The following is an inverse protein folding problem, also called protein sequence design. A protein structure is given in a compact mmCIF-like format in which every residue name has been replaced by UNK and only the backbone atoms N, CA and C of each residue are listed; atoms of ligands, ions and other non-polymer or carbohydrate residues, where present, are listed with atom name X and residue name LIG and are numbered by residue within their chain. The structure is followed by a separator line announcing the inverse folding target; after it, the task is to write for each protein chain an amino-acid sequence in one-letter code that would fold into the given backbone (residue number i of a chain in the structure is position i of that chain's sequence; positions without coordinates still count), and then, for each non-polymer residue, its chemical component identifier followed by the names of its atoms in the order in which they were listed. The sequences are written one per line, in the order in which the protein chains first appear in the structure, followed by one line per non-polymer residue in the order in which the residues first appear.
data_IF_670367843010
#
_entry.id   IF_670367843010
#
_cell.length_a   1.000
_cell.length_b   1.000
_cell.length_c   1.000
_cell.angle_alpha   90.00
_cell.angle_beta   90.00
_cell.angle_gamma   90.00
#
_symmetry.space_group_name_H-M   'P 1'
#
loop_
_entity.id
_entity.type
_entity.pdbx_description
1 polymer ?
#
# COMPACT_ATOMS: atom_id res chain seq x y z
N UNK A 1 1.33 -14.45 23.41
CA UNK A 1 2.77 -15.78 24.21
C UNK A 1 2.18 -16.87 23.62
N UNK A 2 1.46 -17.69 23.59
CA UNK A 2 1.50 -18.80 23.51
C UNK A 2 1.79 -18.90 21.67
N UNK A 3 1.58 -18.37 21.16
CA UNK A 3 2.74 -18.22 19.71
C UNK A 3 4.09 -18.05 19.62
N UNK A 4 4.45 -17.31 20.33
CA UNK A 4 5.80 -17.23 20.95
C UNK A 4 6.68 -18.16 21.14
N UNK A 5 5.73 -18.81 21.72
CA UNK A 5 6.51 -20.06 22.65
C UNK A 5 6.31 -21.06 21.42
N UNK A 6 5.80 -20.79 20.23
CA UNK A 6 6.17 -22.32 19.44
C UNK A 6 7.30 -21.55 18.32
N UNK A 7 7.73 -20.34 18.77
CA UNK A 7 8.98 -20.02 17.79
C UNK A 7 8.38 -18.79 16.92
N UNK A 8 7.29 -18.61 16.94
CA UNK A 8 6.88 -17.26 15.93
C UNK A 8 7.10 -15.59 16.70
N UNK A 9 8.07 -14.99 16.04
CA UNK A 9 8.46 -13.64 15.96
C UNK A 9 7.37 -12.42 15.13
N UNK A 10 7.12 -12.92 13.96
CA UNK A 10 6.63 -11.78 13.22
C UNK A 10 5.04 -12.18 12.86
N UNK A 11 3.94 -10.97 13.09
CA UNK A 11 2.53 -11.66 12.98
C UNK A 11 1.99 -10.42 11.94
N UNK A 12 1.04 -10.15 11.39
CA UNK A 12 0.28 -9.60 10.49
C UNK A 12 -0.81 -9.21 11.65
N UNK A 13 -1.71 -8.13 11.80
CA UNK A 13 -2.58 -7.58 12.38
C UNK A 13 -3.49 -7.65 11.42
N UNK A 14 -4.63 -8.03 11.25
CA UNK A 14 -5.45 -8.05 9.98
C UNK A 14 -6.71 -7.39 10.54
N UNK A 15 -6.41 -5.91 10.56
CA UNK A 15 -7.21 -4.87 10.91
C UNK A 15 -7.28 -4.23 9.05
N UNK A 16 -8.34 -4.14 8.95
CA UNK A 16 -8.29 -3.56 7.85
C UNK A 16 -8.02 -1.84 7.62
N UNK A 17 -8.19 -1.23 8.72
CA UNK A 17 -7.26 0.07 9.28
C UNK A 17 -7.25 -0.18 10.97
N UNK A 18 -6.39 -0.34 10.85
CA UNK A 18 -5.90 -0.55 12.44
C UNK A 18 -5.47 1.00 13.19
N UNK A 19 -5.37 2.42 12.40
CA UNK A 19 -5.29 3.40 13.15
C UNK A 19 -7.27 4.08 13.46
N UNK A 20 -8.11 3.28 12.83
CA UNK A 20 -9.66 3.65 13.12
C UNK A 20 -9.95 2.67 14.34
N UNK A 21 -9.72 1.73 14.81
CA UNK A 21 -9.38 1.12 15.99
C UNK A 21 -9.65 1.51 17.40
N UNK A 22 -11.13 1.30 17.69
CA UNK A 22 -10.66 2.02 18.78
C UNK A 22 -10.20 2.05 20.24
N UNK A 23 -9.62 0.64 20.19
CA UNK A 23 -8.15 0.09 21.04
C UNK A 23 -7.43 0.35 20.74
N UNK A 24 -6.41 0.90 19.70
CA UNK A 24 -5.48 0.68 18.92
C UNK A 24 -4.24 1.23 19.99
N UNK A 25 -4.63 2.31 20.76
CA UNK A 25 -3.80 2.66 21.96
C UNK A 25 -3.25 1.40 22.94
N UNK A 26 -4.60 1.00 23.49
CA UNK A 26 -4.42 0.29 24.58
C UNK A 26 -3.43 -1.10 23.64
N UNK A 27 -3.46 -1.52 22.84
CA UNK A 27 -3.17 -2.66 22.21
C UNK A 27 -1.79 -2.60 21.62
N UNK A 28 -1.55 -1.11 21.63
CA UNK A 28 -0.09 -0.81 21.43
C UNK A 28 0.32 -0.74 22.78
N UNK A 29 -0.03 -0.75 23.24
CA UNK A 29 0.56 -0.04 24.78
C UNK A 29 1.22 -1.48 25.85
N UNK A 30 0.37 -2.67 25.35
CA UNK A 30 0.39 -3.85 25.12
C UNK A 30 1.28 -4.88 24.39
N UNK A 31 1.34 -4.27 23.79
CA UNK A 31 2.55 -5.06 22.63
C UNK A 31 4.24 -4.20 23.27
N UNK A 32 3.90 -3.02 23.55
CA UNK A 32 5.25 -2.19 24.11
C UNK A 32 5.70 -3.27 25.55
N UNK A 33 4.38 -3.40 26.20
CA UNK A 33 5.27 -4.14 27.72
C UNK A 33 5.58 -5.29 27.36
N UNK A 34 5.22 -6.09 26.22
CA UNK A 34 5.53 -7.39 25.85
C UNK A 34 6.80 -7.01 25.45
N UNK A 35 7.33 -6.62 24.94
CA UNK A 35 8.54 -6.10 24.27
C UNK A 35 9.48 -5.16 25.60
N UNK A 36 9.21 -4.21 26.16
CA UNK A 36 10.30 -3.70 27.11
C UNK A 36 10.31 -4.25 28.27
N UNK A 37 8.98 -5.16 28.71
CA UNK A 37 9.33 -5.32 30.16
C UNK A 37 9.40 -7.02 29.73
N UNK A 38 8.53 -7.50 29.11
CA UNK A 38 8.96 -8.86 28.79
C UNK A 38 9.90 -9.65 28.28
N UNK A 39 10.59 -8.37 27.43
CA UNK A 39 12.01 -9.10 26.62
C UNK A 39 11.32 -9.58 25.49
N UNK A 40 10.06 -9.92 25.18
CA UNK A 40 9.81 -10.72 23.83
C UNK A 40 10.37 -10.13 22.41
N UNK A 41 11.12 -10.81 21.46
CA UNK A 41 11.42 -10.64 20.13
C UNK A 41 9.80 -10.89 19.49
N UNK A 42 9.30 -9.55 19.37
CA UNK A 42 8.08 -9.96 18.25
C UNK A 42 7.95 -8.81 16.98
N UNK A 43 7.51 -8.65 16.29
CA UNK A 43 7.05 -7.51 15.19
C UNK A 43 6.10 -7.82 14.31
N UNK A 44 5.53 -6.67 13.77
CA UNK A 44 4.24 -6.43 13.11
C UNK A 44 4.17 -5.73 11.94
N UNK A 45 3.25 -6.33 11.13
CA UNK A 45 3.02 -5.56 9.85
C UNK A 45 1.35 -4.93 10.26
N UNK A 46 1.01 -4.11 10.05
CA UNK A 46 0.03 -2.80 10.06
C UNK A 46 -0.77 -3.03 9.00
N UNK A 47 -1.89 -2.54 8.66
CA UNK A 47 -2.82 -1.58 7.17
C UNK A 47 -3.49 -0.63 8.42
N UNK A 48 -3.18 0.55 7.37
CA UNK A 48 -3.67 1.53 8.06
C UNK A 48 -4.14 2.42 6.55
N UNK A 49 -4.51 3.74 7.03
CA UNK A 49 -4.87 5.10 6.10
C UNK A 49 -3.65 5.78 5.95
N UNK A 50 -4.12 6.70 5.09
CA UNK A 50 -3.29 8.06 5.03
C UNK A 50 -3.56 8.87 5.87
N UNK A 51 -4.54 9.31 6.82
CA UNK A 51 -4.91 10.02 7.94
C UNK A 51 -4.23 9.52 9.12
N UNK A 52 -3.66 8.13 9.26
CA UNK A 52 -3.47 7.75 10.55
C UNK A 52 -2.12 8.80 11.37
N UNK A 53 -1.68 9.58 10.38
CA UNK A 53 -0.61 10.29 11.31
C UNK A 53 -1.18 11.52 11.87
N UNK A 54 -2.09 11.70 11.68
CA UNK A 54 -3.54 13.10 12.68
C UNK A 54 -3.66 12.15 13.76
N UNK A 55 -3.26 10.94 14.19
CA UNK A 55 -3.37 10.78 15.37
C UNK A 55 -2.59 11.43 16.23
N UNK A 56 -2.89 11.63 17.44
CA UNK A 56 -1.44 11.77 18.24
C UNK A 56 -0.78 10.63 18.96
N UNK A 57 1.07 10.59 18.48
CA UNK A 57 1.71 8.99 19.26
C UNK A 57 1.26 8.51 18.33
N UNK A 58 0.25 8.03 17.24
CA UNK A 58 -0.45 6.49 16.75
C UNK A 58 1.42 5.64 16.14
N UNK A 59 2.29 6.62 15.34
CA UNK A 59 3.14 6.18 14.44
C UNK A 59 4.53 5.75 15.56
N UNK A 60 4.46 7.02 16.43
CA UNK A 60 5.81 6.49 17.50
C UNK A 60 5.30 5.56 18.47
N UNK A 61 4.45 5.25 19.01
CA UNK A 61 3.77 3.99 19.66
C UNK A 61 3.73 2.68 18.92
N UNK A 62 3.68 2.63 17.62
CA UNK A 62 3.11 1.72 16.41
C UNK A 62 4.95 0.96 16.40
N UNK A 63 6.04 2.16 16.29
CA UNK A 63 7.23 1.41 16.01
C UNK A 63 7.48 0.99 17.45
N UNK A 64 7.83 1.72 18.80
CA UNK A 64 7.88 1.14 19.93
C UNK A 64 7.36 -0.34 19.83
N UNK A 65 5.76 -0.58 19.60
CA UNK A 65 5.37 -1.74 19.95
C UNK A 65 5.92 -2.87 18.36
N UNK A 66 6.64 -2.28 18.06
CA UNK A 66 7.27 -3.11 17.01
C UNK A 66 6.91 -3.64 15.60
N UNK A 67 6.00 -2.31 15.31
CA UNK A 67 5.72 -2.76 13.91
C UNK A 67 6.70 -2.60 12.93
N UNK A 68 7.31 -3.17 11.94
CA UNK A 68 8.17 -3.14 10.69
C UNK A 68 8.08 -2.87 9.28
N UNK A 69 6.63 -2.88 9.28
CA UNK A 69 6.03 -2.64 7.98
C UNK A 69 4.72 -2.53 7.90
N UNK A 70 4.45 -1.20 7.30
CA UNK A 70 2.76 -0.19 7.21
C UNK A 70 2.11 -0.52 6.07
N UNK A 71 1.37 -1.15 5.58
CA UNK A 71 0.87 -1.11 4.80
C UNK A 71 -0.27 0.03 4.34
N UNK A 72 0.24 1.11 3.34
CA UNK A 72 -0.88 2.22 3.56
C UNK A 72 -1.85 2.44 2.30
N UNK A 73 -2.59 2.28 2.11
CA UNK A 73 -3.57 2.86 1.53
C UNK A 73 -3.72 4.24 0.92
N UNK A 74 -2.45 4.25 0.21
CA UNK A 74 -2.39 5.56 -0.68
C UNK A 74 -3.03 6.03 -1.93
N UNK A 75 -3.74 4.77 -2.31
CA UNK A 75 -4.75 4.95 -3.59
C UNK A 75 -4.82 5.61 -4.73
N UNK A 76 -4.49 6.90 -4.62
CA UNK A 76 -4.07 7.65 -6.25
C UNK A 76 -3.76 8.79 -5.48
N UNK A 77 -2.65 9.57 -6.34
CA UNK A 77 -2.24 10.99 -6.03
C UNK A 77 -2.66 11.94 -7.17
N UNK A 78 -3.69 11.58 -7.95
CA UNK A 78 -4.19 12.53 -9.14
C UNK A 78 -5.98 13.08 -8.70
N UNK A 79 -5.97 14.43 -8.08
CA UNK A 79 -7.09 15.15 -7.50
C UNK A 79 -8.33 14.73 -8.27
N UNK A 80 -7.63 14.41 -9.16
CA UNK A 80 -9.56 14.02 -10.28
C UNK A 80 -9.47 13.01 -10.15
N UNK A 81 -8.82 11.98 -9.93
CA UNK A 81 -9.10 10.65 -9.70
C UNK A 81 -9.77 10.55 -7.77
N UNK A 82 -9.60 11.17 -7.35
CA UNK A 82 -9.49 11.10 -6.01
C UNK A 82 -10.83 12.06 -5.81
N UNK A 83 -11.66 13.16 -6.30
CA UNK A 83 -12.79 13.35 -6.26
C UNK A 83 -13.63 12.55 -7.04
N UNK A 84 -13.51 12.09 -8.01
CA UNK A 84 -14.52 11.22 -8.79
C UNK A 84 -14.96 9.74 -7.15
N UNK A 85 -13.70 9.80 -6.54
CA UNK A 85 -14.50 8.48 -5.25
C UNK A 85 -14.45 9.22 -4.22
N UNK A 86 -15.00 9.96 -3.82
CA UNK A 86 -15.19 11.05 -2.71
C UNK A 86 -14.21 11.64 -1.58
N UNK A 87 -12.95 11.34 -2.00
CA UNK A 87 -11.59 11.23 -1.31
C UNK A 87 -11.31 12.82 -1.72
N UNK A 88 -11.54 13.65 -0.72
CA UNK A 88 -11.34 15.63 -0.94
C UNK A 88 -10.07 15.42 -0.61
N UNK A 89 -9.65 14.61 0.39
CA UNK A 89 -8.73 15.01 1.22
C UNK A 89 -7.46 14.77 1.06
N UNK A 90 -6.71 14.18 0.53
CA UNK A 90 -5.16 13.92 0.49
C UNK A 90 -4.28 14.92 -0.44
N UNK A 91 -3.21 15.19 -0.17
CA UNK A 91 -2.69 15.79 -0.89
C UNK A 91 -1.30 15.77 -0.61
N UNK A 92 -0.47 15.89 -1.58
CA UNK A 92 0.97 15.04 -2.10
C UNK A 92 1.51 15.55 -0.89
N UNK A 93 1.54 16.76 -0.29
CA UNK A 93 2.09 16.76 0.79
C UNK A 93 2.42 16.53 2.04
N UNK A 94 0.36 15.98 2.77
CA UNK A 94 0.20 15.20 3.84
C UNK A 94 0.66 13.66 3.58
N UNK A 95 0.99 13.28 2.39
CA UNK A 95 1.13 11.88 2.24
C UNK A 95 2.89 11.98 2.17
N UNK A 96 3.34 12.83 2.19
CA UNK A 96 4.98 13.18 2.57
C UNK A 96 5.27 13.25 3.79
N UNK A 97 4.61 13.66 4.31
CA UNK A 97 4.71 14.36 6.02
C UNK A 97 4.07 13.28 6.41
N UNK A 98 3.02 11.95 6.35
CA UNK A 98 2.98 10.83 6.98
C UNK A 98 3.94 9.59 6.72
N UNK A 99 4.61 9.78 5.69
CA UNK A 99 5.29 8.79 5.29
C UNK A 99 6.77 9.12 5.67
N UNK A 100 7.15 10.47 5.73
CA UNK A 100 8.42 10.86 6.91
C UNK A 100 8.85 10.57 8.39
N UNK A 101 6.95 10.45 8.68
CA UNK A 101 7.09 9.79 10.36
C UNK A 101 7.04 8.54 10.51
N UNK A 102 6.30 7.91 9.84
CA UNK A 102 6.88 6.16 9.72
C UNK A 102 8.41 5.98 9.44
N UNK A 103 9.17 6.74 8.86
CA UNK A 103 10.79 6.97 8.26
C UNK A 103 11.11 6.74 9.88
N UNK A 104 11.12 8.18 11.01
CA UNK A 104 11.33 8.36 11.50
C UNK A 104 11.68 7.43 12.52
N UNK A 105 10.76 6.13 12.76
CA UNK A 105 10.51 5.45 13.82
C UNK A 105 11.15 3.64 12.98
N UNK A 106 11.90 4.12 12.16
CA UNK A 106 12.05 3.02 11.35
C UNK A 106 11.74 1.45 10.86
N UNK A 107 9.80 2.17 9.93
CA UNK A 107 9.00 1.05 9.16
C UNK A 107 9.25 1.33 8.05
N UNK A 108 8.96 0.06 7.33
CA UNK A 108 9.00 0.11 5.74
C UNK A 108 7.72 0.24 5.75
N UNK A 109 7.87 1.22 4.78
CA UNK A 109 6.25 1.67 4.22
C UNK A 109 6.35 0.79 2.61
N UNK A 110 4.85 0.64 2.81
CA UNK A 110 4.28 -0.36 1.21
C UNK A 110 2.67 0.47 1.06
N UNK A 111 2.40 1.00 0.34
CA UNK A 111 1.79 1.52 -0.42
C UNK A 111 0.78 0.66 -1.13
N UNK A 112 -0.64 1.01 -1.27
CA UNK A 112 -1.47 0.26 -2.44
C UNK A 112 -1.84 1.40 -3.01
N UNK A 113 -1.33 1.20 -4.37
CA UNK A 113 -2.23 2.18 -5.72
C UNK A 113 -3.08 1.79 -6.65
N UNK A 114 -4.29 2.51 -7.17
CA UNK A 114 -5.05 1.74 -7.49
C UNK A 114 -5.23 2.68 -8.83
N UNK A 115 -4.74 1.74 -10.27
CA UNK A 115 -5.20 2.07 -11.06
C UNK A 115 -6.34 1.98 -12.16
N UNK A 116 -6.67 3.04 -12.91
CA UNK A 116 -8.01 2.67 -13.72
C UNK A 116 -8.89 3.21 -12.98
N UNK A 117 -8.93 4.38 -12.26
CA UNK A 117 -10.24 5.39 -12.45
C UNK A 117 -10.83 6.01 -13.61
N UNK A 118 -11.66 6.40 -13.84
CA UNK A 118 -12.56 6.77 -15.13
C UNK A 118 -11.58 7.87 -15.73
N UNK A 119 -10.92 8.69 -15.12
CA UNK A 119 -10.06 9.96 -15.72
C UNK A 119 -8.77 9.47 -15.99
N UNK A 120 -8.09 8.71 -15.62
CA UNK A 120 -7.04 7.67 -15.61
C UNK A 120 -6.96 7.80 -17.15
N UNK A 121 -5.01 8.16 -17.79
CA UNK A 121 -4.81 6.96 -19.25
C UNK A 121 -3.54 6.34 -18.88
N UNK A 122 -3.00 5.95 -20.16
CA UNK A 122 -1.85 5.37 -19.75
C UNK A 122 -1.04 6.28 -19.25
N UNK A 123 -1.05 7.31 -19.88
CA UNK A 123 0.00 8.57 -19.85
C UNK A 123 0.26 9.13 -18.74
N UNK A 124 -1.25 9.32 -17.75
CA UNK A 124 -1.37 9.96 -16.52
C UNK A 124 -1.12 9.39 -15.58
N UNK A 125 -1.56 7.60 -15.50
CA UNK A 125 -0.61 6.89 -14.92
C UNK A 125 0.93 7.12 -14.79
N UNK A 126 1.45 6.48 -16.05
CA UNK A 126 3.21 6.54 -15.77
C UNK A 126 3.36 8.28 -15.49
N UNK A 127 3.20 9.53 -15.85
CA UNK A 127 3.47 10.53 -15.17
C UNK A 127 3.11 10.22 -13.44
N UNK A 128 1.77 9.89 -12.95
CA UNK A 128 2.00 10.00 -11.45
C UNK A 128 2.89 8.91 -10.56
N UNK A 129 3.19 8.38 -11.17
CA UNK A 129 4.16 6.95 -10.64
C UNK A 129 5.42 8.10 -10.83
N UNK A 130 6.38 8.33 -11.74
CA UNK A 130 6.97 9.49 -11.85
C UNK A 130 7.18 10.48 -10.81
N UNK A 131 5.74 11.37 -10.34
CA UNK A 131 6.09 12.20 -9.23
C UNK A 131 5.59 11.40 -7.82
N UNK A 132 4.97 10.22 -7.96
CA UNK A 132 5.30 9.55 -6.59
C UNK A 132 6.83 8.87 -6.27
N UNK A 133 7.69 8.40 -7.33
CA UNK A 133 9.48 8.23 -7.45
C UNK A 133 10.04 9.49 -6.92
N UNK A 134 9.75 10.59 -6.85
CA UNK A 134 10.64 11.94 -7.27
C UNK A 134 10.01 12.73 -5.78
N UNK A 135 8.78 12.68 -5.65
CA UNK A 135 8.16 13.35 -4.23
C UNK A 135 7.63 12.67 -2.97
N UNK A 136 7.29 11.62 -2.68
CA UNK A 136 6.84 10.63 -2.10
C UNK A 136 8.36 9.50 -1.18
N UNK A 137 8.58 9.50 -0.16
CA UNK A 137 9.41 8.64 0.52
C UNK A 137 8.41 7.20 0.28
N UNK A 138 8.28 6.51 -0.34
CA UNK A 138 7.85 5.42 -0.35
C UNK A 138 9.06 4.24 -0.67
N UNK A 139 8.91 3.11 0.25
CA UNK A 139 9.83 1.77 0.18
C UNK A 139 9.26 0.93 -0.77
N UNK A 140 8.04 0.24 -0.58
CA UNK A 140 7.17 -0.12 -1.59
C UNK A 140 6.32 0.09 -2.05
N UNK A 141 5.73 0.06 -3.56
CA UNK A 141 4.35 0.76 -3.99
C UNK A 141 3.74 -0.74 -4.52
N UNK A 142 2.62 -0.94 -4.53
CA UNK A 142 2.03 -2.04 -4.80
C UNK A 142 0.52 -1.67 -6.17
N UNK A 143 0.53 -2.00 -7.28
CA UNK A 143 -0.46 -1.76 -7.88
C UNK A 143 -1.81 -2.52 -8.04
N UNK A 144 -2.75 -2.23 -7.90
CA UNK A 144 -4.28 -2.81 -8.29
C UNK A 144 -5.14 -2.41 -9.12
N UNK A 145 -6.14 -3.38 -10.00
CA UNK A 145 -7.22 -2.25 -10.84
C UNK A 145 -7.97 -1.81 -9.63
N UNK A 146 -8.43 -0.79 -10.58
CA UNK A 146 -10.13 -0.35 -9.68
C UNK A 146 -11.22 -1.46 -9.84
N UNK A 147 -11.37 -2.08 -8.97
CA UNK A 147 -12.24 -3.51 -9.21
C UNK A 147 -13.68 -2.97 -8.24
N UNK A 148 -14.63 -2.85 -8.67
CA UNK A 148 -15.75 -2.87 -8.22
C UNK A 148 -16.36 -4.39 -7.81
N UNK A 149 -15.86 -4.92 -6.26
CA UNK A 149 -15.86 -5.83 -6.01
C UNK A 149 -17.69 -6.29 -5.78
N UNK A 150 -17.71 -7.63 -6.12
CA UNK A 150 -18.94 -8.43 -6.00
C UNK A 150 -19.43 -7.90 -4.40
N UNK A 151 -21.00 -7.92 -4.43
CA UNK A 151 -21.42 -7.36 -3.37
C UNK A 151 -21.38 -5.44 -2.76
N UNK A 152 -20.62 -4.83 -3.59
CA UNK A 152 -20.00 -3.75 -3.46
C UNK A 152 -21.20 -3.07 -3.71
N UNK A 153 -21.36 -1.20 -3.12
CA UNK A 153 -22.22 -0.39 -3.81
C UNK A 153 -22.04 -0.01 -5.39
N UNK A 154 -20.82 0.01 -5.62
CA UNK A 154 -19.75 0.44 -6.97
C UNK A 154 -20.40 -0.53 -7.89
N UNK A 155 -20.13 -1.82 -7.70
CA UNK A 155 -20.32 -3.13 -8.44
C UNK A 155 -21.77 -3.10 -8.33
N UNK A 156 -22.99 -2.48 -7.59
CA UNK A 156 -24.63 -2.63 -8.24
C UNK A 156 -24.15 -1.45 -9.37
N UNK A 157 -23.99 -0.16 -8.78
CA UNK A 157 -23.75 0.99 -9.57
C UNK A 157 -23.65 1.08 -11.13
N UNK A 158 -22.84 -0.29 -11.19
CA UNK A 158 -21.83 -0.59 -12.38
C UNK A 158 -23.12 -1.29 -13.62
N UNK A 159 -23.88 -2.38 -12.74
CA UNK A 159 -24.27 -3.40 -13.19
C UNK A 159 -25.77 -2.35 -13.50
N UNK A 160 -26.58 -1.61 -12.75
CA UNK A 160 -27.42 -1.25 -13.09
C UNK A 160 -27.42 -0.23 -14.31
N UNK A 161 -26.16 0.46 -14.54
CA UNK A 161 -25.90 1.43 -15.50
C UNK A 161 -25.44 1.02 -16.98
N UNK A 162 -25.76 -0.94 -16.56
CA UNK A 162 -25.19 -1.86 -18.14
C UNK A 162 -23.72 -1.60 -18.46
N UNK A 163 -23.01 -0.69 -17.66
CA UNK A 163 -21.35 -1.47 -17.84
C UNK A 163 -20.85 -2.82 -17.57
N UNK A 164 -20.38 -3.05 -19.27
CA UNK A 164 -20.09 -4.40 -19.56
C UNK A 164 -18.95 -4.90 -18.24
N UNK A 165 -18.85 -6.16 -17.61
CA UNK A 165 -18.10 -6.49 -16.29
C UNK A 165 -17.95 -8.27 -17.02
N UNK A 166 -16.66 -8.30 -16.43
CA UNK A 166 -16.46 -9.69 -16.74
C UNK A 166 -17.54 -10.98 -15.34
N UNK A 167 -17.70 -11.89 -16.50
CA UNK A 167 -19.09 -12.86 -15.76
C UNK A 167 -17.86 -13.98 -14.81
N UNK A 168 -16.92 -13.66 -15.01
CA UNK A 168 -16.04 -15.30 -13.73
C UNK A 168 -15.95 -14.18 -12.45
N UNK A 169 -16.20 -14.28 -11.73
CA UNK A 169 -16.07 -13.75 -10.15
C UNK A 169 -14.83 -14.01 -10.06
N UNK A 170 -14.01 -15.02 -9.87
CA UNK A 170 -12.56 -15.50 -9.90
C UNK A 170 -11.75 -14.12 -10.18
N UNK A 171 -12.20 -13.71 -11.36
CA UNK A 171 -11.64 -11.93 -11.66
C UNK A 171 -11.38 -11.20 -10.85
N UNK A 172 -12.38 -11.07 -10.05
CA UNK A 172 -12.13 -9.99 -8.96
C UNK A 172 -11.44 -9.79 -7.92
N UNK A 173 -10.26 -10.35 -8.23
CA UNK A 173 -8.95 -10.08 -6.98
C UNK A 173 -7.97 -8.74 -6.94
N UNK A 174 -8.48 -7.81 -7.85
CA UNK A 174 -7.86 -6.67 -7.76
C UNK A 174 -6.65 -6.65 -8.37
N UNK A 175 -6.65 -8.07 -9.13
CA UNK A 175 -5.43 -7.99 -10.29
C UNK A 175 -5.71 -7.72 -11.49
N UNK A 176 -7.07 -8.41 -11.74
CA UNK A 176 -7.50 -8.26 -13.78
C UNK A 176 -8.42 -7.63 -13.55
N UNK A 177 -7.91 -6.66 -14.89
CA UNK A 177 -9.29 -5.19 -15.44
C UNK A 177 -10.60 -6.54 -15.57
N UNK A 178 -12.06 -6.11 -14.57
CA UNK A 178 -12.90 -6.42 -14.89
C UNK A 178 -14.33 -5.68 -14.99
N UNK A 179 -13.82 -4.52 -15.73
CA UNK A 179 -14.87 -3.68 -16.05
C UNK A 179 -14.68 -3.21 -17.17
N UNK A 180 -15.14 -2.49 -18.41
CA UNK A 180 -14.93 -1.55 -19.41
C UNK A 180 -14.26 -0.12 -18.67
N UNK A 181 -13.39 0.58 -19.48
CA UNK A 181 -13.12 1.37 -18.97
C UNK A 181 -12.78 2.64 -20.07
N UNK A 182 -13.84 3.69 -19.49
CA UNK A 182 -14.22 5.08 -20.55
C UNK A 182 -13.13 5.91 -21.10
N UNK A 183 -11.59 5.44 -21.42
CA UNK A 183 -10.72 6.42 -21.73
C UNK A 183 -9.65 5.26 -22.09
N UNK A 184 -9.35 3.63 -21.69
CA UNK A 184 -8.72 3.06 -22.56
C UNK A 184 -9.17 1.31 -22.73
N UNK A 185 -9.06 0.81 -23.63
CA UNK A 185 -8.82 -0.94 -24.21
C UNK A 185 -8.77 -1.13 -22.68
N UNK A 186 -8.60 -2.79 -22.54
CA UNK A 186 -8.52 -3.32 -21.79
C UNK A 186 -7.00 -4.02 -22.00
N UNK A 187 -6.42 -4.35 -22.83
CA UNK A 187 -4.86 -4.20 -23.10
C UNK A 187 -4.30 -2.93 -23.04
N UNK A 188 -4.57 -1.81 -23.31
CA UNK A 188 -4.08 -0.61 -22.89
C UNK A 188 -4.09 -0.53 -21.17
N UNK A 189 -5.18 -1.14 -20.77
CA UNK A 189 -5.05 -0.88 -19.35
C UNK A 189 -3.87 -1.68 -18.80
N UNK A 190 -3.92 -2.83 -18.70
CA UNK A 190 -3.00 -3.93 -18.49
C UNK A 190 -1.67 -3.85 -19.08
N UNK A 191 -1.56 -3.50 -20.05
CA UNK A 191 -0.21 -2.46 -20.10
C UNK A 191 0.10 -1.68 -19.43
N UNK A 192 -0.92 -0.40 -19.34
CA UNK A 192 -0.51 0.68 -18.09
C UNK A 192 -0.32 -0.12 -16.67
N UNK A 193 -0.86 -1.00 -16.43
CA UNK A 193 -0.68 -1.34 -14.89
C UNK A 193 0.82 -2.25 -15.25
N UNK A 194 1.31 -3.23 -15.95
CA UNK A 194 2.71 -3.96 -16.67
C UNK A 194 3.44 -2.56 -16.57
N UNK A 195 3.49 -1.33 -17.19
CA UNK A 195 4.55 -0.49 -17.33
C UNK A 195 4.45 0.01 -15.69
N UNK A 196 3.51 0.39 -14.75
CA UNK A 196 3.75 0.69 -13.56
C UNK A 196 4.59 0.61 -13.08
N UNK A 197 4.30 -0.96 -12.95
CA UNK A 197 5.91 -1.95 -12.10
C UNK A 197 6.54 -1.69 -12.69
N UNK A 198 7.34 -1.70 -13.75
CA UNK A 198 8.26 -1.42 -14.31
C UNK A 198 9.15 -0.08 -14.00
N UNK A 199 7.92 0.97 -14.29
CA UNK A 199 8.36 2.27 -13.90
C UNK A 199 9.07 3.01 -12.40
N UNK A 200 8.16 2.09 -11.91
CA UNK A 200 8.37 1.99 -10.31
C UNK A 200 10.03 1.36 -9.55
N UNK A 201 9.84 0.10 -10.53
CA UNK A 201 11.31 -0.58 -9.64
C UNK A 201 12.43 -0.47 -10.59
N UNK A 202 12.60 0.52 -11.23
CA UNK A 202 14.01 0.54 -11.91
C UNK A 202 15.52 0.85 -10.96
N UNK A 203 16.42 1.04 -11.48
CA UNK A 203 17.72 0.24 -10.95
C UNK A 203 17.70 1.38 -9.95
N UNK A 204 17.84 2.77 -10.89
CA UNK A 204 18.00 3.88 -9.93
C UNK A 204 17.18 4.03 -8.89
N UNK A 205 15.84 4.09 -8.85
CA UNK A 205 14.86 4.02 -8.02
C UNK A 205 14.96 3.03 -6.79
N UNK A 206 15.48 1.99 -7.12
CA UNK A 206 15.86 0.96 -6.26
C UNK A 206 17.03 1.65 -5.42
N UNK A 207 18.35 1.93 -5.94
CA UNK A 207 19.34 2.77 -5.38
C UNK A 207 18.98 3.69 -4.38
N UNK A 208 18.01 4.38 -4.86
CA UNK A 208 17.02 5.54 -4.13
C UNK A 208 16.59 5.13 -2.72
N UNK A 209 15.70 4.19 -3.13
CA UNK A 209 15.23 3.34 -1.71
C UNK A 209 16.09 3.16 -0.86
N UNK A 210 17.13 2.18 -1.40
CA UNK A 210 18.06 1.47 -0.43
C UNK A 210 18.76 2.78 0.36
N UNK A 211 19.64 3.90 -0.33
CA UNK A 211 20.32 5.21 0.25
C UNK A 211 19.23 5.50 1.08
N UNK A 212 18.32 5.78 0.77
CA UNK A 212 17.05 6.41 1.95
C UNK A 212 16.94 5.66 3.01
N UNK A 213 16.90 4.20 3.00
CA UNK A 213 16.74 3.43 3.90
C UNK A 213 17.94 3.04 5.04
N UNK A 214 19.32 3.20 4.58
CA UNK A 214 20.47 4.01 5.19
C UNK A 214 20.69 5.03 6.30
N UNK A 215 19.98 6.23 5.50
CA UNK A 215 19.81 7.43 6.38
C UNK A 215 18.20 7.18 7.27
N UNK A 216 17.50 6.49 7.33
CA UNK A 216 16.69 6.44 8.02
C UNK A 216 16.52 5.68 9.04
N UNK A 217 17.19 4.37 9.12
CA UNK A 217 17.23 3.43 9.92
C UNK A 217 16.38 2.35 9.52
N UNK A 218 16.09 2.21 8.63
CA UNK A 218 15.03 1.25 7.99
C UNK A 218 16.33 -0.08 7.77
N UNK A 219 15.68 -1.25 7.65
CA UNK A 219 16.79 -2.19 7.01
C UNK A 219 17.09 -2.60 5.42
N UNK A 220 18.01 -1.99 5.03
CA UNK A 220 18.45 -1.96 3.31
C UNK A 220 18.03 -3.66 3.23
N UNK A 221 18.40 -4.16 3.68
CA UNK A 221 18.60 -5.91 3.31
C UNK A 221 17.09 -6.10 3.73
N UNK A 222 16.09 -5.96 4.03
CA UNK A 222 14.74 -6.22 4.17
C UNK A 222 14.52 -5.74 3.41
N UNK A 223 14.50 -4.80 2.90
CA UNK A 223 13.56 -3.74 2.08
C UNK A 223 14.52 -4.33 0.52
N UNK A 224 15.37 -4.08 0.43
CA UNK A 224 16.36 -5.06 -0.70
C UNK A 224 15.48 -6.41 -1.18
N UNK A 225 15.40 -7.24 -0.20
CA UNK A 225 14.80 -8.37 -0.67
C UNK A 225 12.83 -8.62 -0.42
N UNK A 226 12.53 -7.69 -0.40
CA UNK A 226 10.86 -7.22 -0.50
C UNK A 226 10.78 -6.86 -1.87
N UNK A 227 11.83 -5.83 -2.54
CA UNK A 227 11.85 -5.19 -3.82
C UNK A 227 12.39 -6.76 -4.82
N UNK A 228 13.61 -7.39 -4.46
CA UNK A 228 13.29 -8.22 -5.40
C UNK A 228 12.34 -9.51 -5.19
N UNK A 229 11.92 -10.10 -4.07
CA UNK A 229 10.39 -10.41 -4.06
C UNK A 229 9.40 -10.05 -5.16
N UNK A 230 9.03 -9.07 -4.89
CA UNK A 230 8.27 -8.14 -5.51
C UNK A 230 8.46 -8.26 -7.19
N UNK A 231 9.95 -8.04 -7.87
CA UNK A 231 10.27 -8.05 -9.09
C UNK A 231 10.08 -9.09 -9.53
N UNK A 232 10.38 -10.36 -8.35
CA UNK A 232 10.39 -11.88 -8.65
C UNK A 232 8.69 -12.44 -9.02
N UNK A 233 7.89 -12.30 -8.46
CA UNK A 233 6.31 -12.55 -8.46
C UNK A 233 5.90 -11.67 -9.73
N UNK A 234 6.21 -10.35 -10.15
CA UNK A 234 5.38 -9.47 -11.56
C UNK A 234 6.40 -10.45 -12.48
N UNK A 235 7.96 -10.03 -12.71
CA UNK A 235 8.42 -10.51 -13.97
C UNK A 235 8.60 -11.90 -14.04
N UNK A 236 8.86 -12.74 -13.28
CA UNK A 236 8.76 -14.53 -13.74
C UNK A 236 7.98 -14.95 -13.35
N UNK A 237 7.19 -15.02 -11.91
CA UNK A 237 6.05 -16.29 -11.67
C UNK A 237 4.73 -14.95 -12.28
N UNK A 238 4.36 -14.04 -12.90
CA UNK A 238 3.54 -13.41 -13.22
C UNK A 238 2.41 -12.94 -12.94
N UNK A 239 2.70 -13.36 -11.42
CA UNK A 239 1.33 -12.84 -10.51
C UNK A 239 1.83 -11.87 -9.35
N UNK A 240 0.50 -11.40 -8.67
CA UNK A 240 0.77 -9.83 -7.70
C UNK A 240 1.93 -10.31 -6.47
N UNK A 241 2.07 -9.45 -5.80
CA UNK A 241 3.20 -9.90 -5.06
C UNK A 241 2.11 -10.20 -3.67
N UNK A 242 0.76 -9.78 -3.42
CA UNK A 242 0.06 -10.26 -2.66
C UNK A 242 -1.07 -11.43 -2.46
#
# INVERSE_FOLDING_TARGET
RGNVKQGLSSFFISDDDFAQNKNWESILDKFIELREIHKLKISFTIQVDTLCHNLPGFIEKSGRAGVKRAFIGLENINPDSLLGASKRQNKITDYRAMLLAWKKVGVITCCGYILGFPNDTQESILRDIEIIKKELPVDLLEFFYLTPFPGSEDHKKLHIAGITMDKDLNMYDANHSVTAHPKMSKENWEEACHKAWETYYTYEHTETILKRALVTGTSPSKTIGLITWFKGCIHIEKVHPL
#
